data_IF_766436031079
#
_entry.id   IF_766436031079
#
_cell.length_a   1.000
_cell.length_b   1.000
_cell.length_c   1.000
_cell.angle_alpha   90.00
_cell.angle_beta   90.00
_cell.angle_gamma   90.00
#
_symmetry.space_group_name_H-M   'P 1'
#
loop_
_entity.id
_entity.type
_entity.pdbx_description
1 polymer ?
#
# COMPACT_ATOMS: atom_id res chain seq x y z
N UNK A 1 8.88 -4.49 -2.69
CA UNK A 1 8.31 -4.58 -3.81
C UNK A 1 8.32 -3.54 -4.83
N UNK A 2 8.48 -3.21 -6.20
CA UNK A 2 8.01 -2.05 -6.36
C UNK A 2 7.44 -2.06 -7.99
N UNK A 3 6.57 -1.32 -8.40
CA UNK A 3 5.91 -1.57 -9.74
C UNK A 3 6.35 -0.61 -10.49
N UNK A 4 7.16 -1.26 -11.69
CA UNK A 4 7.82 -0.90 -12.95
C UNK A 4 7.07 -0.22 -13.99
N UNK A 5 5.95 -0.13 -13.88
CA UNK A 5 5.68 0.88 -14.71
C UNK A 5 3.87 1.05 -15.02
N UNK A 6 3.21 1.92 -15.30
CA UNK A 6 2.19 2.30 -15.50
C UNK A 6 1.76 2.05 -17.47
N UNK A 7 0.35 1.24 -17.09
CA UNK A 7 -0.10 0.87 -17.98
C UNK A 7 -0.83 1.82 -19.43
N UNK A 8 -0.56 1.82 -20.71
CA UNK A 8 -1.59 2.72 -21.00
C UNK A 8 -3.07 2.81 -20.64
N UNK A 9 -3.46 4.21 -20.52
CA UNK A 9 -4.73 4.57 -20.41
C UNK A 9 -4.75 4.68 -18.76
N UNK A 10 -4.30 3.90 -18.07
CA UNK A 10 -4.34 4.18 -16.38
C UNK A 10 -3.39 5.88 -16.34
N UNK A 11 -4.38 6.46 -15.04
CA UNK A 11 -3.48 7.64 -14.66
C UNK A 11 -2.91 7.36 -13.38
N UNK A 12 -1.33 7.75 -12.92
CA UNK A 12 -1.28 7.74 -11.69
C UNK A 12 -2.03 8.65 -10.42
N UNK A 13 -2.44 7.68 -9.40
CA UNK A 13 -2.94 8.36 -8.32
C UNK A 13 -1.96 8.86 -7.05
N UNK A 14 -0.90 7.88 -6.93
CA UNK A 14 -0.18 7.78 -5.91
C UNK A 14 1.28 7.57 -6.29
N UNK A 15 2.57 8.15 -5.96
CA UNK A 15 3.98 7.84 -5.93
C UNK A 15 4.83 8.26 -4.91
N UNK A 16 5.53 7.55 -4.87
CA UNK A 16 7.05 8.30 -3.77
C UNK A 16 8.52 7.71 -4.30
N UNK A 17 9.27 8.37 -3.10
CA UNK A 17 10.81 8.02 -3.59
C UNK A 17 10.93 6.37 -4.20
N UNK A 18 10.10 5.87 -3.39
CA UNK A 18 10.84 3.95 -3.99
C UNK A 18 9.65 3.72 -4.80
N UNK A 19 8.19 4.25 -4.97
CA UNK A 19 7.86 3.63 -6.21
C UNK A 19 6.80 4.32 -6.64
N UNK A 20 7.56 4.95 -8.13
CA UNK A 20 6.79 5.75 -8.81
C UNK A 20 5.11 5.75 -9.28
N UNK A 21 4.53 4.25 -8.88
CA UNK A 21 3.31 3.80 -9.14
C UNK A 21 2.60 3.30 -8.32
N UNK A 22 2.46 4.06 -7.31
CA UNK A 22 1.78 3.38 -5.95
C UNK A 22 0.13 2.96 -5.75
N UNK A 23 -0.19 3.86 -6.55
CA UNK A 23 -1.63 3.65 -6.96
C UNK A 23 -1.87 4.16 -8.51
N UNK A 24 -3.06 3.10 -8.81
CA UNK A 24 -3.27 4.14 -10.41
C UNK A 24 -4.74 3.77 -10.73
N UNK A 25 -5.37 4.27 -11.83
CA UNK A 25 -6.91 4.34 -11.90
C UNK A 25 -7.08 4.41 -13.62
N UNK A 26 -7.94 3.60 -14.02
CA UNK A 26 -8.38 3.46 -15.29
C UNK A 26 -9.90 3.60 -15.85
N UNK A 27 -10.62 5.14 -15.15
CA UNK A 27 -11.86 5.16 -15.29
C UNK A 27 -12.19 5.22 -14.19
N UNK A 28 -13.71 4.45 -13.82
CA UNK A 28 -14.39 4.04 -13.64
C UNK A 28 -14.19 2.53 -12.83
N UNK A 29 -13.64 1.92 -13.73
CA UNK A 29 -13.38 0.24 -14.11
C UNK A 29 -12.31 -0.16 -12.69
N UNK A 30 -11.05 0.39 -13.07
CA UNK A 30 -10.06 -0.11 -12.91
C UNK A 30 -9.40 0.73 -11.59
N UNK A 31 -9.54 0.38 -10.07
CA UNK A 31 -7.92 0.77 -9.18
C UNK A 31 -7.51 0.19 -8.85
N UNK A 32 -6.15 0.65 -8.64
CA UNK A 32 -4.85 -0.24 -8.17
C UNK A 32 -4.67 0.50 -6.98
N UNK A 33 -3.90 -0.45 -6.20
CA UNK A 33 -3.01 -0.11 -4.58
C UNK A 33 -2.11 -0.68 -4.13
N UNK A 34 -0.62 -0.38 -4.65
CA UNK A 34 0.51 -1.22 -4.15
C UNK A 34 0.76 -1.56 -3.02
N UNK A 35 0.07 -0.51 -2.10
CA UNK A 35 0.17 -0.82 -0.57
C UNK A 35 -1.04 -1.30 -0.01
N UNK A 36 -0.90 -1.76 1.34
CA UNK A 36 -2.28 -2.55 2.06
C UNK A 36 -2.88 -1.98 3.09
N UNK A 37 -3.79 -0.95 2.64
CA UNK A 37 -4.35 -0.14 3.55
C UNK A 37 -5.09 -0.76 4.85
N UNK A 38 -5.43 -2.51 3.96
CA UNK A 38 -6.57 -3.12 4.52
C UNK A 38 -5.62 -4.00 5.75
N UNK A 39 -4.27 -4.04 6.07
CA UNK A 39 -3.46 -4.77 6.97
C UNK A 39 -3.75 -3.97 8.29
N UNK A 40 -4.14 -4.03 9.75
CA UNK A 40 -4.21 -3.89 10.83
C UNK A 40 -2.73 -3.89 11.30
N UNK A 41 -2.89 -3.08 12.16
CA UNK A 41 -1.37 -2.93 12.74
C UNK A 41 -0.66 -3.94 13.06
N UNK A 42 -1.04 -4.84 13.72
CA UNK A 42 -0.52 -6.11 13.88
C UNK A 42 0.02 -7.07 12.96
N UNK A 43 -0.75 -7.30 12.13
CA UNK A 43 -0.68 -7.83 10.77
C UNK A 43 0.52 -7.30 9.82
N UNK A 44 0.83 -5.86 10.14
CA UNK A 44 2.26 -5.50 9.27
C UNK A 44 3.36 -5.76 10.67
N UNK A 45 2.96 -5.77 11.66
CA UNK A 45 4.18 -6.00 12.63
C UNK A 45 4.68 -7.97 11.89
N UNK A 46 3.51 -8.69 12.48
CA UNK A 46 3.60 -9.69 12.19
C UNK A 46 4.36 -10.00 10.85
N UNK A 47 4.19 -9.32 9.66
CA UNK A 47 4.86 -9.37 8.19
C UNK A 47 6.17 -9.08 8.37
N UNK A 48 6.53 -7.69 8.85
CA UNK A 48 7.34 -7.20 9.17
C UNK A 48 8.99 -8.05 9.86
N UNK A 49 8.14 -8.46 11.19
CA UNK A 49 9.31 -9.36 11.82
C UNK A 49 9.31 -10.55 11.09
N UNK A 50 8.12 -11.60 10.58
CA UNK A 50 8.69 -12.76 9.77
C UNK A 50 9.53 -12.68 8.55
N UNK A 51 9.08 -11.70 7.91
CA UNK A 51 9.91 -11.45 6.56
C UNK A 51 11.35 -10.95 7.11
N UNK A 52 11.83 -10.28 8.03
CA UNK A 52 12.97 -9.90 8.57
C UNK A 52 13.95 -10.78 8.97
N UNK A 53 13.26 -11.80 10.18
CA UNK A 53 13.57 -12.72 10.42
C UNK A 53 14.55 -14.01 9.30
N UNK A 54 13.57 -14.07 7.96
CA UNK A 54 13.45 -14.61 6.71
C UNK A 54 14.78 -13.52 5.78
N UNK A 55 15.57 -12.62 6.44
CA UNK A 55 16.18 -12.00 5.18
C UNK A 55 15.64 -11.55 4.45
N UNK A 56 14.14 -11.69 4.09
CA UNK A 56 13.49 -11.06 2.54
C UNK A 56 13.30 -9.34 2.90
N UNK A 57 13.38 -9.06 4.24
CA UNK A 57 13.17 -7.35 4.36
C UNK A 57 14.30 -6.84 5.19
N UNK A 58 15.16 -6.21 4.27
CA UNK A 58 16.30 -5.79 5.44
C UNK A 58 16.13 -5.15 6.83
N UNK A 59 17.13 -5.21 7.62
CA UNK A 59 17.00 -4.95 8.62
C UNK A 59 16.21 -3.57 9.05
N UNK A 60 16.94 -2.56 8.40
CA UNK A 60 17.06 -1.16 8.58
C UNK A 60 15.15 -0.83 8.07
N UNK A 61 14.46 -1.66 7.33
CA UNK A 61 13.20 -1.43 6.53
C UNK A 61 12.20 -1.87 7.41
N UNK A 62 12.66 -3.38 8.54
CA UNK A 62 11.66 -3.54 9.22
C UNK A 62 12.35 -3.06 10.69
N UNK A 63 13.07 -2.06 11.32
CA UNK A 63 13.18 -0.84 12.20
C UNK A 63 12.54 0.27 11.89
N UNK A 64 12.27 0.95 10.65
CA UNK A 64 11.56 1.73 10.08
C UNK A 64 10.45 1.23 10.03
N UNK A 65 9.97 0.11 9.62
CA UNK A 65 8.48 0.13 9.58
C UNK A 65 8.08 -0.10 11.29
N UNK A 66 8.25 -0.78 12.29
CA UNK A 66 8.57 -0.85 13.46
C UNK A 66 8.24 0.71 14.09
N UNK A 67 9.15 1.62 14.21
CA UNK A 67 9.08 2.65 14.80
C UNK A 67 7.92 3.64 14.55
N UNK A 68 7.66 3.28 13.21
CA UNK A 68 6.28 4.26 13.11
C UNK A 68 4.97 3.08 12.83
N UNK A 69 4.95 2.14 13.52
CA UNK A 69 3.46 1.47 13.04
C UNK A 69 2.18 1.94 13.85
N UNK A 70 2.63 2.85 15.03
CA UNK A 70 1.69 3.48 15.75
C UNK A 70 1.11 4.83 15.35
N UNK A 71 2.18 5.12 14.20
CA UNK A 71 1.30 6.61 13.80
C UNK A 71 -0.15 6.81 13.19
N UNK A 72 -0.63 8.03 13.30
CA UNK A 72 -1.86 7.77 12.63
C UNK A 72 -1.63 7.73 11.26
N UNK A 73 -2.96 6.95 10.41
CA UNK A 73 -2.99 7.08 9.04
C UNK A 73 -4.32 6.75 8.47
N UNK A 74 -4.39 7.04 7.14
CA UNK A 74 -5.60 6.77 6.41
C UNK A 74 -6.38 5.82 5.75
N UNK A 75 -5.63 4.46 6.50
CA UNK A 75 -5.99 3.12 5.87
C UNK A 75 -7.76 2.97 6.37
N UNK A 76 -8.29 3.16 6.88
CA UNK A 76 -9.48 3.35 7.23
C UNK A 76 -10.39 4.21 6.33
N UNK A 77 -9.65 5.14 5.94
CA UNK A 77 -10.29 5.86 5.21
C UNK A 77 -10.02 5.48 3.52
N UNK A 78 -9.17 5.00 3.41
CA UNK A 78 -8.82 4.31 2.07
C UNK A 78 -9.55 3.36 1.65
N UNK A 79 -9.67 2.17 2.47
CA UNK A 79 -10.59 1.11 2.80
C UNK A 79 -11.82 1.41 2.53
N UNK A 80 -12.68 2.46 3.16
CA UNK A 80 -13.72 2.93 2.95
C UNK A 80 -13.73 2.93 1.43
N UNK A 81 -13.38 3.75 0.62
CA UNK A 81 -13.08 4.26 -0.92
C UNK A 81 -12.94 3.05 -1.28
N UNK A 82 -12.14 2.16 -1.01
CA UNK A 82 -12.22 1.18 -2.15
C UNK A 82 -13.29 0.40 -2.32
N UNK A 83 -13.99 0.64 -1.00
CA UNK A 83 -15.27 -0.34 -0.92
C UNK A 83 -16.44 0.64 -1.54
N UNK A 84 -16.07 2.00 -1.60
CA UNK A 84 -17.02 3.02 -2.31
C UNK A 84 -16.95 2.53 -3.98
N UNK A 85 -15.50 2.59 -3.89
CA UNK A 85 -15.67 2.24 -5.53
C UNK A 85 -15.85 0.84 -6.05
N UNK A 86 -15.67 -0.34 -5.44
CA UNK A 86 -16.06 -1.74 -5.91
C UNK A 86 -17.83 -1.46 -6.27
N UNK A 87 -18.36 -0.60 -5.35
CA UNK A 87 -20.00 -0.68 -5.19
C UNK A 87 -20.55 0.17 -5.92
N UNK A 88 -19.55 1.00 -6.71
CA UNK A 88 -20.18 2.03 -8.09
C UNK A 88 -20.78 3.48 -7.28
N UNK A 89 -20.23 3.74 -5.82
CA UNK A 89 -20.65 4.76 -4.79
C UNK A 89 -19.49 5.53 -5.18
N UNK A 90 -18.73 5.69 -5.57
CA UNK A 90 -17.44 7.05 -5.76
C UNK A 90 -18.12 8.24 -6.53
#
# INVERSE_FOLDING_TARGET
DIVKGCPKGFQVLASSPRCANHGMVKGEQILTIQGHPEYPRDAVELVARSRGKQGIIPSDRVAECLATIQDPNDSLWMCALMVRFVLGAL
#
